data_IF_118122136189
#
_entry.id   IF_118122136189
#
_cell.length_a   1.000
_cell.length_b   1.000
_cell.length_c   1.000
_cell.angle_alpha   90.00
_cell.angle_beta   90.00
_cell.angle_gamma   90.00
#
_symmetry.space_group_name_H-M   'P 1'
#
loop_
_entity.id
_entity.type
_entity.pdbx_description
1 polymer ?
#
# COMPACT_ATOMS: atom_id res chain seq x y z
N UNK A 1 -19.70 26.71 -47.64
CA UNK A 1 -20.09 26.17 -46.29
C UNK A 1 -19.06 26.09 -45.60
N UNK A 2 -19.86 26.89 -44.43
CA UNK A 2 -18.75 27.51 -43.17
C UNK A 2 -18.45 26.44 -42.35
N UNK A 3 -17.60 25.78 -41.68
CA UNK A 3 -17.42 25.00 -40.56
C UNK A 3 -16.68 25.61 -39.70
N UNK A 4 -17.72 25.64 -38.45
CA UNK A 4 -17.68 25.94 -36.95
C UNK A 4 -16.56 24.99 -36.46
N UNK A 5 -15.08 26.10 -36.46
CA UNK A 5 -14.36 25.06 -35.40
C UNK A 5 -14.96 25.20 -34.53
N UNK A 6 -14.79 24.21 -33.49
CA UNK A 6 -15.25 24.25 -31.92
C UNK A 6 -13.99 23.88 -31.22
N UNK A 7 -13.30 25.04 -30.45
CA UNK A 7 -12.06 24.61 -29.83
C UNK A 7 -11.95 23.25 -28.89
N UNK A 8 -11.01 22.39 -29.64
CA UNK A 8 -10.86 21.12 -28.21
C UNK A 8 -10.60 21.80 -26.94
N UNK A 9 -10.92 21.47 -26.03
CA UNK A 9 -10.98 22.00 -24.45
C UNK A 9 -9.52 20.55 -23.85
N UNK A 10 -8.47 21.34 -24.36
CA UNK A 10 -7.62 20.66 -23.79
C UNK A 10 -7.11 19.97 -22.37
N UNK A 11 -7.50 18.76 -22.44
CA UNK A 11 -7.96 17.82 -21.09
C UNK A 11 -6.03 18.24 -20.38
N UNK A 12 -5.57 18.94 -19.65
CA UNK A 12 -4.87 18.97 -19.44
C UNK A 12 -4.53 17.65 -18.33
N UNK A 13 -3.96 17.00 -18.17
CA UNK A 13 -3.17 15.65 -17.77
C UNK A 13 -3.49 16.26 -15.98
N UNK A 14 -4.08 15.20 -14.85
CA UNK A 14 -4.25 15.31 -13.97
C UNK A 14 -2.86 15.75 -13.20
N UNK A 15 -2.26 16.40 -12.13
CA UNK A 15 -0.91 16.95 -11.77
C UNK A 15 -0.91 15.42 -10.81
N UNK A 16 0.76 15.10 -10.42
CA UNK A 16 0.78 13.72 -9.55
C UNK A 16 0.76 14.41 -8.41
N UNK A 17 0.02 13.64 -7.09
CA UNK A 17 0.51 14.31 -5.89
C UNK A 17 1.64 14.20 -5.44
N UNK A 18 1.68 15.53 -4.55
CA UNK A 18 3.39 15.93 -4.33
C UNK A 18 3.61 14.69 -3.11
N UNK A 19 3.10 14.67 -2.17
CA UNK A 19 3.55 13.37 -1.44
C UNK A 19 3.58 12.20 -1.35
N UNK A 20 3.12 11.55 -2.30
CA UNK A 20 3.59 10.07 -3.13
C UNK A 20 4.09 9.49 -4.53
N UNK A 21 4.22 11.04 -5.22
CA UNK A 21 4.28 10.72 -6.32
C UNK A 21 4.29 9.96 -7.27
N UNK A 22 3.28 9.42 -7.10
CA UNK A 22 3.00 7.78 -7.88
C UNK A 22 1.34 7.82 -8.27
N UNK A 23 0.58 8.98 -7.78
CA UNK A 23 -1.09 8.35 -7.99
C UNK A 23 -1.04 10.46 -8.49
N UNK A 24 -1.98 10.43 -9.71
CA UNK A 24 -2.89 11.77 -10.07
C UNK A 24 -3.67 12.09 -9.16
N UNK A 25 -4.02 13.42 -8.75
CA UNK A 25 -4.77 13.46 -8.00
C UNK A 25 -6.20 14.18 -8.46
N UNK A 26 -7.02 13.31 -7.88
CA UNK A 26 -8.83 13.28 -8.02
C UNK A 26 -9.19 14.86 -8.56
N UNK A 27 -10.01 15.00 -9.61
CA UNK A 27 -10.54 16.19 -10.01
C UNK A 27 -11.64 16.59 -8.87
N UNK A 28 -11.39 17.70 -7.81
CA UNK A 28 -12.35 18.62 -7.47
C UNK A 28 -13.62 18.86 -7.49
N UNK A 29 -14.73 17.98 -7.90
CA UNK A 29 -16.01 18.41 -8.37
C UNK A 29 -16.80 19.65 -7.71
N UNK A 30 -16.32 20.17 -6.24
CA UNK A 30 -16.57 21.27 -5.51
C UNK A 30 -16.20 22.59 -6.20
N UNK A 31 -14.87 22.65 -6.69
CA UNK A 31 -13.97 23.60 -7.17
C UNK A 31 -13.85 24.08 -8.70
N UNK A 32 -14.05 22.59 -9.43
CA UNK A 32 -14.16 22.45 -10.83
C UNK A 32 -11.98 22.32 -10.58
N UNK A 33 -11.35 22.65 -10.24
CA UNK A 33 -9.86 21.58 -10.39
C UNK A 33 -9.49 20.48 -9.09
N UNK A 34 -8.12 20.29 -8.95
CA UNK A 34 -7.64 18.88 -8.29
C UNK A 34 -7.67 19.40 -6.74
N UNK A 35 -7.33 18.23 -6.31
CA UNK A 35 -7.11 17.55 -5.37
C UNK A 35 -5.68 18.13 -4.52
N UNK A 36 -5.28 18.70 -3.66
CA UNK A 36 -3.87 18.95 -3.11
C UNK A 36 -3.28 18.06 -3.22
N UNK A 37 -3.62 16.71 -2.81
CA UNK A 37 -3.56 15.12 -2.69
C UNK A 37 -4.02 13.92 -2.80
N UNK A 38 -3.51 13.04 -3.24
CA UNK A 38 -4.38 11.65 -4.27
C UNK A 38 -5.48 10.77 -3.18
N UNK A 39 -4.93 11.24 -1.60
CA UNK A 39 -5.79 10.82 -0.37
C UNK A 39 -5.98 11.92 0.97
N UNK A 40 -6.26 11.41 1.75
CA UNK A 40 -6.77 11.74 3.33
C UNK A 40 -4.99 11.40 3.79
N UNK A 41 -4.92 9.99 3.36
CA UNK A 41 -3.44 9.59 4.12
C UNK A 41 -2.23 10.74 3.79
N UNK A 42 -2.42 10.78 2.18
CA UNK A 42 -1.35 11.80 1.81
C UNK A 42 -1.45 13.08 2.31
N UNK A 43 -2.55 13.90 2.23
CA UNK A 43 -2.43 15.08 3.11
C UNK A 43 -2.39 15.14 4.19
N UNK A 44 -2.51 13.93 5.43
CA UNK A 44 -2.01 13.62 6.53
C UNK A 44 -1.04 13.92 7.07
N UNK A 45 -0.09 12.62 5.70
CA UNK A 45 1.69 12.64 5.74
C UNK A 45 2.12 14.04 5.43
N UNK A 46 1.62 14.79 4.30
CA UNK A 46 2.57 16.24 4.03
C UNK A 46 2.12 17.28 5.61
N UNK A 47 1.04 17.12 6.01
CA UNK A 47 0.80 18.19 7.15
C UNK A 47 1.68 17.56 8.62
N UNK A 48 1.93 16.14 8.52
CA UNK A 48 3.23 15.63 9.92
C UNK A 48 4.41 15.75 9.37
N UNK A 49 4.73 15.75 8.11
CA UNK A 49 6.11 15.95 7.31
C UNK A 49 6.23 17.38 7.69
N UNK A 50 5.45 18.30 7.52
CA UNK A 50 5.71 20.08 7.77
C UNK A 50 5.49 20.15 9.23
N UNK A 51 5.09 19.64 10.03
CA UNK A 51 4.76 19.51 11.38
C UNK A 51 6.70 19.28 12.30
N UNK A 52 6.90 18.40 11.20
CA UNK A 52 7.77 17.70 11.78
C UNK A 52 9.50 18.76 11.60
N UNK A 53 9.62 19.20 10.39
CA UNK A 53 10.45 20.20 9.81
C UNK A 53 10.62 21.57 11.09
N UNK A 54 9.38 21.66 11.22
CA UNK A 54 9.28 23.16 12.28
C UNK A 54 9.81 22.83 13.73
N UNK A 55 9.89 21.44 13.90
CA UNK A 55 10.42 21.27 15.75
C UNK A 55 11.71 20.96 16.02
N UNK A 56 12.50 21.54 14.49
CA UNK A 56 13.75 21.23 14.90
C UNK A 56 14.59 22.43 14.80
N UNK A 57 13.68 23.86 14.71
CA UNK A 57 14.25 25.01 15.30
C UNK A 57 14.58 25.47 16.81
N UNK A 58 15.90 26.24 16.94
CA UNK A 58 16.00 26.62 18.24
C UNK A 58 15.55 27.87 18.72
N UNK A 59 14.18 27.49 19.60
CA UNK A 59 12.56 28.13 19.75
C UNK A 59 11.90 27.69 20.12
N UNK A 60 11.83 26.53 19.86
CA UNK A 60 10.36 26.02 19.15
C UNK A 60 9.89 25.03 20.54
N UNK A 61 10.53 24.94 21.74
CA UNK A 61 10.51 24.48 22.57
C UNK A 61 9.45 25.21 23.83
N UNK A 62 8.93 24.51 24.68
CA UNK A 62 7.94 25.12 26.17
C UNK A 62 8.61 25.84 26.87
N UNK A 63 8.73 27.13 27.12
CA UNK A 63 9.52 27.54 27.77
C UNK A 63 9.25 27.00 29.54
N UNK A 64 8.38 26.35 30.11
CA UNK A 64 8.06 25.77 31.19
C UNK A 64 8.86 24.37 31.68
N UNK A 65 8.49 23.40 30.79
CA UNK A 65 8.88 22.22 30.59
C UNK A 65 10.11 21.72 29.79
N UNK A 66 10.87 22.87 29.01
CA UNK A 66 11.42 22.39 27.59
C UNK A 66 11.56 20.97 27.19
N UNK A 67 10.44 19.89 27.22
CA UNK A 67 10.33 18.88 26.95
C UNK A 67 9.57 18.50 25.82
N UNK A 68 8.74 19.43 25.29
CA UNK A 68 7.21 19.46 24.18
C UNK A 68 6.82 20.93 23.46
N UNK A 69 7.10 21.33 21.89
CA UNK A 69 7.42 22.39 21.46
C UNK A 69 5.93 23.31 21.92
N UNK A 70 6.08 24.32 21.64
CA UNK A 70 5.38 25.69 21.86
C UNK A 70 3.60 24.93 21.10
N UNK A 71 2.89 25.21 22.23
CA UNK A 71 1.69 25.19 21.54
C UNK A 71 1.10 26.19 20.17
N UNK A 72 0.62 25.66 19.46
CA UNK A 72 -0.22 26.47 18.26
C UNK A 72 -1.56 26.29 17.78
N UNK A 73 -1.80 26.90 17.77
CA UNK A 73 -4.17 26.75 17.11
C UNK A 73 -3.90 27.03 15.73
N UNK A 74 -2.66 27.39 14.67
CA UNK A 74 -2.80 27.25 13.87
C UNK A 74 -2.52 29.13 13.03
N UNK A 75 -2.90 29.93 14.39
CA UNK A 75 -3.01 31.16 13.91
C UNK A 75 -1.77 32.01 14.80
N UNK A 76 -2.23 31.29 15.95
CA UNK A 76 -1.60 32.04 17.12
C UNK A 76 -0.01 30.80 17.69
N UNK A 77 1.31 31.30 17.95
CA UNK A 77 1.93 30.44 18.67
C UNK A 77 1.69 31.13 20.10
N UNK A 78 1.77 29.71 21.14
CA UNK A 78 1.47 30.12 22.56
C UNK A 78 3.46 29.78 23.19
N UNK A 79 3.82 30.58 24.26
CA UNK A 79 4.66 30.35 24.89
C UNK A 79 5.13 28.93 25.68
N UNK A 80 4.13 28.14 25.93
CA UNK A 80 3.84 27.29 26.25
C UNK A 80 3.10 25.90 25.83
N UNK A 81 3.76 24.97 26.35
CA UNK A 81 3.27 23.48 25.37
C UNK A 81 1.71 23.32 25.37
N UNK A 82 1.15 23.75 26.60
CA UNK A 82 -0.46 23.64 27.13
C UNK A 82 -0.68 24.65 28.54
N UNK A 83 -2.02 24.19 28.83
CA UNK A 83 -2.49 25.40 30.01
C UNK A 83 -1.89 25.26 31.25
N UNK A 84 -1.27 23.81 31.59
CA UNK A 84 -0.76 23.09 32.74
C UNK A 84 0.16 24.03 32.77
N UNK A 85 1.10 24.01 32.12
CA UNK A 85 2.92 24.72 31.40
C UNK A 85 2.27 26.21 31.77
N UNK A 86 1.29 26.74 31.02
CA UNK A 86 0.92 28.21 30.94
C UNK A 86 0.65 28.66 32.60
N UNK A 87 -0.03 27.99 33.06
CA UNK A 87 -0.44 28.15 34.50
C UNK A 87 0.90 27.47 35.69
N UNK A 88 1.93 26.87 35.62
CA UNK A 88 2.97 26.55 36.42
C UNK A 88 3.81 27.76 36.28
N UNK A 89 3.78 28.65 35.24
CA UNK A 89 4.36 29.54 35.06
C UNK A 89 3.95 30.95 35.40
N UNK A 90 3.07 31.04 35.46
CA UNK A 90 1.86 32.04 36.60
C UNK A 90 2.20 32.00 37.54
N UNK A 91 2.42 31.20 38.17
CA UNK A 91 2.45 30.54 39.57
C UNK A 91 3.67 30.25 40.47
N UNK A 92 4.77 31.33 39.32
CA UNK A 92 6.26 31.27 39.97
C UNK A 92 6.05 32.98 40.51
N UNK A 93 6.91 32.57 41.82
CA UNK A 93 7.51 33.84 42.42
C UNK A 93 8.11 35.11 41.88
N UNK A 94 8.38 34.60 40.42
CA UNK A 94 9.34 35.79 39.31
C UNK A 94 8.94 35.86 38.14
N UNK A 95 7.90 37.18 38.04
CA UNK A 95 7.46 37.66 36.65
C UNK A 95 6.37 38.64 37.54
N UNK A 96 6.25 39.74 37.88
CA UNK A 96 5.02 41.10 37.53
C UNK A 96 6.11 41.88 36.12
N UNK A 97 5.87 42.00 34.85
CA UNK A 97 5.83 43.26 34.06
C UNK A 97 5.20 42.63 32.84
N UNK A 98 4.11 43.29 32.23
CA UNK A 98 3.71 44.03 31.11
C UNK A 98 3.37 42.88 30.11
N UNK A 99 2.33 43.84 29.36
CA UNK A 99 1.69 43.58 28.21
C UNK A 99 1.52 43.63 26.59
N UNK A 100 1.30 43.02 25.70
CA UNK A 100 1.96 42.85 24.52
C UNK A 100 2.44 44.01 23.34
N UNK A 101 3.90 44.26 23.07
CA UNK A 101 4.18 45.18 22.32
C UNK A 101 4.21 44.56 20.92
N UNK A 102 3.88 45.14 19.64
CA UNK A 102 4.17 44.74 18.28
C UNK A 102 5.51 44.82 18.10
N UNK A 103 6.08 43.66 16.99
CA UNK A 103 7.41 43.66 16.69
C UNK A 103 8.17 44.50 15.81
N UNK A 104 8.93 44.51 16.01
CA UNK A 104 10.13 45.68 14.85
C UNK A 104 10.41 44.85 13.81
N UNK A 105 10.05 45.29 11.84
CA UNK A 105 10.64 45.16 11.29
C UNK A 105 12.01 45.54 11.26
N UNK A 106 12.83 44.93 10.91
CA UNK A 106 14.54 44.83 10.96
C UNK A 106 14.70 44.94 8.97
N UNK A 107 15.91 45.11 7.92
CA UNK A 107 15.97 45.01 6.71
C UNK A 107 17.06 43.89 6.85
N UNK A 108 17.00 42.99 5.59
CA UNK A 108 18.15 42.43 5.67
C UNK A 108 19.84 42.99 5.47
N UNK A 109 21.02 42.31 5.95
CA UNK A 109 21.99 42.62 6.05
C UNK A 109 22.87 41.71 4.66
N UNK A 110 23.59 42.93 4.02
CA UNK A 110 24.12 42.75 3.12
C UNK A 110 25.60 42.35 3.40
N UNK A 111 26.30 40.96 3.30
CA UNK A 111 27.97 40.77 3.44
C UNK A 111 28.31 40.29 2.39
N UNK A 112 29.78 40.48 1.81
CA UNK A 112 30.30 40.68 0.69
C UNK A 112 30.83 38.75 0.69
N UNK A 113 31.56 38.58 -0.69
CA UNK A 113 32.00 37.28 -0.69
C UNK A 113 33.24 36.94 -0.10
N UNK A 114 33.25 35.67 0.56
CA UNK A 114 34.68 34.87 1.04
C UNK A 114 34.59 34.07 0.44
N UNK A 115 36.11 34.54 -0.42
CA UNK A 115 36.68 33.53 -1.23
C UNK A 115 37.94 32.65 -0.84
N UNK A 116 37.54 31.14 -0.87
CA UNK A 116 38.89 30.36 -0.24
C UNK A 116 39.12 29.19 -1.28
N UNK A 117 40.40 28.92 -1.87
CA UNK A 117 40.34 28.11 -2.81
C UNK A 117 40.07 26.48 -2.41
N UNK A 118 39.90 25.69 -2.93
CA UNK A 118 39.31 24.14 -2.93
C UNK A 118 40.54 23.32 -2.19
N UNK A 119 40.88 22.26 -1.19
CA UNK A 119 41.44 21.43 -0.45
C UNK A 119 41.95 20.51 -1.61
N UNK A 120 42.77 20.27 -2.07
CA UNK A 120 43.48 18.65 -2.95
C UNK A 120 43.68 17.88 -2.25
N UNK A 121 43.12 16.93 -2.07
CA UNK A 121 43.64 15.41 -0.98
C UNK A 121 43.81 14.75 -1.84
N UNK A 122 45.00 13.97 -2.13
CA UNK A 122 45.62 12.56 -2.84
C UNK A 122 44.54 11.80 -2.60
N UNK A 123 44.79 10.78 -3.35
CA UNK A 123 43.65 9.38 -3.02
C UNK A 123 44.71 7.99 -2.63
N UNK A 124 43.89 8.05 -1.39
CA UNK A 124 44.67 6.41 -1.03
C UNK A 124 44.43 5.17 -1.52
N UNK A 125 46.16 4.87 -2.18
CA UNK A 125 46.08 3.19 -2.51
C UNK A 125 46.48 2.64 -1.77
N UNK A 126 45.32 1.41 -1.29
CA UNK A 126 45.29 0.43 -0.51
C UNK A 126 45.02 -0.67 -1.48
N UNK A 127 46.40 -2.17 -2.04
CA UNK A 127 45.96 -3.19 -2.75
C UNK A 127 44.80 -4.13 -1.77
N UNK A 128 43.73 -4.81 -2.41
CA UNK A 128 43.02 -5.53 -2.06
C UNK A 128 43.85 -6.87 -0.85
N UNK A 129 43.08 -7.31 0.59
CA UNK A 129 43.72 -8.35 0.65
C UNK A 129 43.41 -9.37 0.01
N UNK A 130 43.85 -10.18 -0.63
CA UNK A 130 43.64 -11.56 -1.20
C UNK A 130 43.77 -12.76 0.18
N UNK A 131 42.44 -13.15 0.76
CA UNK A 131 42.08 -14.55 1.45
C UNK A 131 41.37 -15.09 0.53
N UNK A 132 41.83 -16.32 0.48
CA UNK A 132 40.98 -17.60 -0.30
C UNK A 132 39.87 -18.12 1.03
N UNK A 133 39.18 -18.69 0.74
CA UNK A 133 37.73 -19.01 1.33
C UNK A 133 38.37 -20.24 1.99
N UNK A 134 37.89 -20.55 3.53
CA UNK A 134 37.77 -21.80 4.28
C UNK A 134 37.25 -22.39 3.53
N UNK A 135 37.27 -23.31 2.95
CA UNK A 135 36.25 -24.84 2.59
C UNK A 135 36.27 -25.70 3.58
N UNK A 136 35.25 -25.61 4.73
CA UNK A 136 34.34 -26.37 5.58
C UNK A 136 33.17 -27.03 5.23
N UNK A 137 33.58 -28.84 5.22
CA UNK A 137 32.53 -28.85 4.80
C UNK A 137 30.83 -29.27 5.54
N UNK A 138 29.70 -29.34 5.22
CA UNK A 138 28.97 -29.25 6.09
C UNK A 138 28.76 -30.79 6.83
N UNK A 139 28.55 -30.20 7.90
CA UNK A 139 27.85 -31.18 9.04
C UNK A 139 27.05 -32.11 8.45
N UNK A 140 26.77 -33.31 8.38
CA UNK A 140 25.58 -34.36 8.06
C UNK A 140 24.93 -34.63 9.79
N UNK A 141 24.23 -34.10 10.24
CA UNK A 141 23.84 -34.82 11.68
C UNK A 141 22.26 -34.65 11.23
N UNK A 142 21.10 -35.64 11.39
CA UNK A 142 20.00 -35.87 11.06
C UNK A 142 19.19 -35.39 12.37
N UNK A 143 18.17 -34.61 12.33
CA UNK A 143 17.35 -33.69 12.98
C UNK A 143 16.63 -35.37 13.93
N UNK A 144 16.83 -34.44 15.65
CA UNK A 144 16.47 -35.59 16.48
C UNK A 144 14.49 -35.63 16.21
N UNK A 145 14.07 -36.87 16.61
CA UNK A 145 12.47 -36.78 15.94
C UNK A 145 12.26 -36.86 17.87
N UNK A 146 11.44 -35.95 18.22
CA UNK A 146 10.59 -36.11 19.09
C UNK A 146 9.13 -36.09 18.87
N UNK A 147 8.78 -36.59 19.41
CA UNK A 147 6.63 -36.85 19.45
C UNK A 147 6.68 -35.58 20.15
N UNK A 148 4.90 -35.25 19.72
CA UNK A 148 4.59 -33.99 20.36
C UNK A 148 3.88 -34.42 21.76
N UNK A 149 3.81 -33.80 22.68
CA UNK A 149 3.13 -33.98 23.74
C UNK A 149 1.71 -33.96 23.74
N UNK A 150 0.77 -34.89 23.69
CA UNK A 150 -0.34 -35.20 24.39
C UNK A 150 -0.86 -34.76 25.20
N UNK A 151 -1.35 -33.50 25.85
CA UNK A 151 -2.12 -32.75 26.77
C UNK A 151 -3.55 -32.36 26.08
N UNK A 152 -4.55 -32.48 26.38
CA UNK A 152 -6.14 -32.25 26.19
C UNK A 152 -6.05 -30.74 26.65
N UNK A 153 -6.69 -29.86 26.29
CA UNK A 153 -7.04 -28.38 27.11
C UNK A 153 -8.25 -28.52 28.29
N UNK A 154 -7.95 -28.01 29.19
CA UNK A 154 -8.86 -28.09 29.91
C UNK A 154 -10.12 -27.34 29.58
N UNK A 155 -11.23 -28.12 29.28
CA UNK A 155 -13.12 -27.47 29.47
C UNK A 155 -13.43 -26.56 30.54
N UNK A 156 -13.33 -25.17 30.74
CA UNK A 156 -13.87 -24.49 31.24
C UNK A 156 -15.46 -23.71 30.93
N UNK A 157 -16.51 -24.13 32.01
CA UNK A 157 -17.95 -23.56 31.37
C UNK A 157 -17.84 -21.87 31.51
N UNK A 158 -18.80 -21.52 30.47
CA UNK A 158 -19.30 -20.27 30.62
C UNK A 158 -20.13 -19.73 31.73
N UNK A 159 -19.65 -18.75 32.57
CA UNK A 159 -20.75 -18.12 33.76
C UNK A 159 -21.75 -17.49 32.60
N UNK A 160 -22.78 -18.40 33.72
CA UNK A 160 -24.18 -17.81 33.74
C UNK A 160 -24.43 -16.37 34.35
N UNK A 161 -24.75 -15.65 33.39
CA UNK A 161 -24.97 -14.05 34.17
C UNK A 161 -26.50 -13.77 34.09
N UNK A 162 -27.26 -13.41 35.31
CA UNK A 162 -28.26 -13.60 35.33
C UNK A 162 -29.10 -11.76 35.11
N UNK A 163 -30.14 -11.69 34.27
CA UNK A 163 -30.59 -10.51 34.21
C UNK A 163 -31.16 -9.78 35.68
N UNK A 164 -31.03 -8.19 36.01
CA UNK A 164 -31.40 -7.89 36.04
C UNK A 164 -31.41 -6.40 35.77
N UNK A 165 -32.50 -5.65 35.14
CA UNK A 165 -33.17 -4.09 35.27
C UNK A 165 -33.17 -2.86 34.51
N UNK A 166 -33.35 -2.52 34.10
CA UNK A 166 -33.42 -1.24 33.27
C UNK A 166 -33.84 -0.32 33.99
N UNK A 167 -33.33 0.95 34.00
CA UNK A 167 -34.23 2.29 34.88
C UNK A 167 -35.01 2.98 33.23
N UNK A 168 -35.99 3.43 34.08
CA UNK A 168 -36.86 3.90 32.95
C UNK A 168 -36.66 5.76 33.24
N UNK A 169 -36.56 6.07 31.97
CA UNK A 169 -36.44 7.30 31.89
C UNK A 169 -37.95 8.26 31.59
N UNK A 170 -38.23 9.40 31.45
CA UNK A 170 -39.35 10.18 31.40
C UNK A 170 -39.83 10.76 29.71
N UNK A 171 -41.00 11.12 29.46
CA UNK A 171 -41.17 10.97 27.81
C UNK A 171 -40.44 12.40 27.19
N UNK A 172 -39.45 12.23 26.32
CA UNK A 172 -39.05 13.43 25.19
C UNK A 172 -39.98 13.38 24.05
N UNK A 173 -40.38 14.55 23.84
CA UNK A 173 -41.46 15.10 23.06
C UNK A 173 -40.72 14.59 21.46
N UNK A 174 -42.17 14.39 20.62
CA UNK A 174 -41.93 13.43 19.86
C UNK A 174 -40.56 13.69 18.36
N UNK A 175 -39.38 13.69 18.11
CA UNK A 175 -38.87 13.33 16.81
C UNK A 175 -39.31 13.36 15.45
N UNK A 176 -39.78 13.43 14.55
CA UNK A 176 -40.30 12.96 13.65
C UNK A 176 -39.67 11.69 13.20
N UNK A 177 -40.59 10.39 13.52
CA UNK A 177 -39.52 9.44 12.79
C UNK A 177 -38.97 9.23 11.48
N UNK A 178 -37.78 8.56 11.19
CA UNK A 178 -37.04 8.56 9.76
C UNK A 178 -38.16 7.93 9.44
N UNK A 179 -37.97 8.06 8.04
CA UNK A 179 -38.84 6.85 7.09
C UNK A 179 -38.94 5.70 6.80
N UNK A 180 -40.26 4.88 7.17
CA UNK A 180 -40.12 3.53 7.15
C UNK A 180 -39.72 3.05 6.14
N UNK A 181 -39.15 1.44 5.97
CA UNK A 181 -38.81 0.91 5.09
C UNK A 181 -39.69 0.18 4.21
N UNK A 182 -39.82 0.27 3.27
CA UNK A 182 -40.43 -0.14 2.01
C UNK A 182 -39.68 -1.81 1.78
N UNK A 183 -40.83 -2.52 1.95
CA UNK A 183 -40.32 -4.08 1.48
C UNK A 183 -39.67 -4.29 0.46
N UNK A 184 -38.69 -3.86 -0.49
CA UNK A 184 -37.91 -4.73 -1.42
C UNK A 184 -37.19 -6.15 -0.95
N UNK A 185 -36.94 -6.25 -0.19
CA UNK A 185 -36.68 -7.65 0.25
C UNK A 185 -35.37 -8.01 0.18
N UNK A 186 -34.67 -6.43 -0.17
CA UNK A 186 -33.24 -6.58 -0.12
C UNK A 186 -32.54 -5.98 0.88
N UNK A 187 -31.63 -6.90 1.61
CA UNK A 187 -31.33 -6.67 3.13
C UNK A 187 -29.61 -6.13 2.28
N UNK A 188 -29.61 -5.51 3.73
CA UNK A 188 -28.31 -4.48 3.63
C UNK A 188 -26.94 -5.43 3.27
N UNK A 189 -26.26 -5.31 2.31
CA UNK A 189 -25.10 -6.05 2.42
C UNK A 189 -23.48 -5.65 2.82
N UNK A 190 -24.13 -5.24 4.56
CA UNK A 190 -22.96 -5.38 5.10
C UNK A 190 -23.13 -6.81 5.93
N UNK A 191 -22.35 -7.56 6.40
CA UNK A 191 -22.09 -9.14 6.58
C UNK A 191 -23.08 -9.29 7.86
N UNK A 192 -23.13 -8.24 8.86
CA UNK A 192 -23.60 -8.35 9.89
C UNK A 192 -24.75 -7.28 9.97
N UNK A 193 -25.48 -7.01 9.17
CA UNK A 193 -26.52 -6.28 9.08
C UNK A 193 -28.22 -6.69 8.20
N UNK A 194 -28.69 -6.92 9.03
CA UNK A 194 -30.40 -7.76 8.64
C UNK A 194 -31.03 -6.57 7.96
N UNK A 195 -30.83 -5.38 8.15
CA UNK A 195 -31.97 -3.93 8.23
C UNK A 195 -32.02 -4.00 6.61
N UNK A 196 -33.06 -3.61 6.29
CA UNK A 196 -33.65 -3.44 4.58
C UNK A 196 -32.53 -2.21 4.28
N UNK A 197 -32.32 -2.27 2.77
CA UNK A 197 -31.35 -1.60 2.23
C UNK A 197 -32.25 0.24 2.03
N UNK A 198 -31.33 1.04 1.95
CA UNK A 198 -32.08 2.26 1.62
C UNK A 198 -32.74 2.46 0.39
N UNK A 199 -34.27 3.11 -0.17
CA UNK A 199 -34.56 3.58 -1.12
C UNK A 199 -34.23 5.21 -1.53
N UNK A 200 -33.87 4.95 -2.44
CA UNK A 200 -33.58 6.49 -3.50
C UNK A 200 -34.65 6.84 -3.57
N UNK A 201 -34.69 8.22 -3.78
CA UNK A 201 -35.50 8.96 -4.34
C UNK A 201 -36.86 8.56 -5.25
N UNK A 202 -35.87 7.75 -6.33
CA UNK A 202 -36.67 6.90 -7.12
C UNK A 202 -37.22 6.37 -7.30
N UNK A 203 -37.57 5.43 -6.35
CA UNK A 203 -37.64 4.25 -5.90
C UNK A 203 -37.01 3.30 -5.74
N UNK A 204 -35.68 3.65 -6.61
CA UNK A 204 -34.92 2.20 -6.63
C UNK A 204 -34.05 1.89 -5.12
N UNK A 205 -34.15 0.37 -5.24
CA UNK A 205 -33.18 0.25 -3.70
C UNK A 205 -31.84 0.16 -3.81
N UNK A 206 -31.33 0.29 -2.99
CA UNK A 206 -29.54 0.92 -2.85
C UNK A 206 -29.03 -0.34 -2.79
N UNK A 207 -27.65 -0.65 -2.17
CA UNK A 207 -26.99 -1.78 -1.47
C UNK A 207 -27.07 -1.58 -0.02
N UNK A 208 -27.13 -0.73 0.55
CA UNK A 208 -26.56 -0.28 2.00
C UNK A 208 -28.17 0.02 2.76
N UNK A 209 -27.78 -0.01 3.87
CA UNK A 209 -29.15 0.41 4.48
C UNK A 209 -28.82 1.90 5.42
N UNK A 210 -27.35 2.49 5.45
CA UNK A 210 -26.89 3.46 5.66
C UNK A 210 -25.89 3.84 4.61
N UNK A 211 -25.68 5.34 4.68
CA UNK A 211 -24.39 5.54 4.50
C UNK A 211 -22.95 5.34 5.20
N UNK A 212 -22.82 4.92 6.61
CA UNK A 212 -21.87 4.65 7.24
C UNK A 212 -21.89 3.08 6.71
N UNK A 213 -22.89 2.12 6.52
CA UNK A 213 -22.65 0.87 5.67
C UNK A 213 -21.68 0.95 4.27
N UNK A 214 -22.63 1.96 3.59
CA UNK A 214 -21.76 2.46 2.16
C UNK A 214 -20.38 2.42 2.33
N UNK A 215 -19.94 3.27 3.26
CA UNK A 215 -18.66 3.94 3.40
C UNK A 215 -17.86 2.60 3.97
N UNK A 216 -18.33 1.66 4.77
CA UNK A 216 -17.77 0.44 5.06
C UNK A 216 -17.87 -0.61 4.04
N UNK A 217 -18.74 -0.81 3.22
CA UNK A 217 -18.48 -1.53 1.18
C UNK A 217 -17.24 -1.13 1.06
N UNK A 218 -17.23 0.28 0.60
CA UNK A 218 -16.31 0.80 -0.45
C UNK A 218 -14.91 1.21 0.74
N UNK A 219 -14.69 0.97 1.57
CA UNK A 219 -13.05 1.24 2.14
C UNK A 219 -12.57 0.69 3.34
N UNK A 220 -13.87 -0.40 3.86
CA UNK A 220 -14.03 -1.21 4.87
C UNK A 220 -12.85 -2.67 4.64
N UNK A 221 -13.00 -3.62 5.74
CA UNK A 221 -12.60 -4.88 5.14
C UNK A 221 -13.31 -5.49 4.08
N UNK A 222 -12.38 -6.27 3.34
CA UNK A 222 -13.12 -6.41 2.40
C UNK A 222 -13.54 -7.83 1.94
N UNK A 223 -13.21 -8.60 3.34
CA UNK A 223 -13.75 -10.20 3.51
C UNK A 223 -15.86 -9.82 4.88
N UNK A 224 -15.25 -8.82 6.16
CA UNK A 224 -16.46 -8.53 6.47
C UNK A 224 -17.21 -7.41 6.38
N UNK A 225 -16.80 -6.35 5.71
CA UNK A 225 -17.72 -4.72 5.27
C UNK A 225 -17.46 -4.42 6.49
N UNK A 226 -16.75 -3.82 7.22
CA UNK A 226 -16.76 -3.83 8.58
C UNK A 226 -15.45 -2.45 8.49
N UNK A 227 -15.63 -1.39 9.58
CA UNK A 227 -14.99 -0.13 9.15
C UNK A 227 -13.57 0.27 10.04
N UNK A 228 -12.83 -1.32 10.73
CA UNK A 228 -11.81 -1.52 11.51
C UNK A 228 -10.40 -2.21 10.52
N UNK A 229 -9.55 -1.29 9.43
CA UNK A 229 -8.85 -2.24 8.74
C UNK A 229 -7.85 -1.45 8.79
N UNK A 230 -6.42 -1.57 9.14
CA UNK A 230 -5.12 -0.61 9.05
C UNK A 230 -5.16 0.02 7.84
N UNK A 231 -4.32 0.66 7.32
CA UNK A 231 -3.82 1.09 5.96
C UNK A 231 -3.02 0.49 5.21
N UNK A 232 -2.35 -0.76 6.20
CA UNK A 232 -1.06 -1.17 4.98
C UNK A 232 -2.04 -2.71 4.51
N UNK A 233 -3.32 -3.26 4.70
CA UNK A 233 -4.09 -4.23 4.81
C UNK A 233 -5.52 -3.56 4.12
N UNK A 234 -6.07 -4.83 3.25
CA UNK A 234 -7.08 -4.81 2.83
C UNK A 234 -8.37 -5.38 3.60
N UNK A 235 -7.50 -6.11 4.42
CA UNK A 235 -8.84 -7.16 5.59
C UNK A 235 -8.32 -6.29 6.75
N UNK A 236 -9.46 -6.55 7.86
CA UNK A 236 -9.45 -6.03 9.29
C UNK A 236 -8.30 -7.59 9.86
N UNK A 237 -8.00 -6.93 11.06
CA UNK A 237 -6.71 -8.31 11.48
C UNK A 237 -7.42 -9.52 11.65
N UNK A 238 -8.48 -9.55 12.47
CA UNK A 238 -9.31 -11.05 12.81
C UNK A 238 -9.53 -11.15 11.34
N UNK A 239 -9.89 -10.94 10.19
CA UNK A 239 -10.06 -10.98 9.21
C UNK A 239 -9.20 -12.12 8.32
N UNK A 240 -7.86 -10.98 8.36
CA UNK A 240 -6.43 -11.56 7.96
C UNK A 240 -6.23 -12.60 8.27
N UNK A 241 -6.52 -12.85 9.50
CA UNK A 241 -5.40 -14.06 10.70
C UNK A 241 -6.40 -15.21 10.08
N UNK A 242 -8.11 -14.94 9.95
CA UNK A 242 -8.73 -16.40 9.49
C UNK A 242 -8.25 -16.61 8.36
N UNK A 243 -7.95 -15.77 7.04
CA UNK A 243 -7.60 -16.18 6.08
C UNK A 243 -6.09 -16.68 5.90
N UNK A 244 -4.73 -15.95 7.21
CA UNK A 244 -4.04 -16.80 6.88
C UNK A 244 -3.62 -18.16 7.56
N UNK A 245 -4.61 -18.78 8.08
CA UNK A 245 -4.88 -20.11 8.68
C UNK A 245 -5.53 -20.99 7.66
N UNK A 246 -5.59 -19.98 6.16
CA UNK A 246 -6.02 -21.03 5.00
C UNK A 246 -4.98 -20.76 3.97
N UNK A 247 -3.78 -20.07 4.07
CA UNK A 247 -3.00 -20.00 3.15
C UNK A 247 -2.37 -21.10 2.46
N UNK A 248 -1.75 -20.90 1.49
CA UNK A 248 -2.00 -20.03 0.42
C UNK A 248 -3.76 -20.02 0.24
N UNK A 249 -3.94 -18.74 -0.01
CA UNK A 249 -5.78 -18.55 -0.54
C UNK A 249 -5.52 -17.17 -1.33
N UNK A 250 -6.77 -16.76 -1.71
CA UNK A 250 -7.37 -15.57 -2.46
C UNK A 250 -8.54 -15.86 -2.15
N UNK A 251 -8.56 -14.10 -1.80
CA UNK A 251 -10.14 -13.34 -1.54
C UNK A 251 -10.30 -12.27 -2.25
N UNK A 252 -11.46 -12.87 -2.78
CA UNK A 252 -12.64 -11.68 -3.78
C UNK A 252 -12.67 -10.75 -3.26
N UNK A 253 -11.82 -9.66 -3.91
CA UNK A 253 -12.13 -8.24 -3.85
C UNK A 253 -13.32 -7.62 -4.24
N UNK A 254 -14.10 -7.17 -3.85
CA UNK A 254 -15.61 -7.05 -4.27
C UNK A 254 -15.45 -5.73 -5.52
N UNK A 255 -16.16 -5.81 -5.93
CA UNK A 255 -16.50 -5.15 -7.39
C UNK A 255 -16.62 -3.16 -7.00
N UNK A 256 -17.60 -3.39 -5.51
CA UNK A 256 -18.02 -1.70 -5.12
C UNK A 256 -16.82 -1.87 -3.82
N UNK A 257 -15.97 -2.46 -3.83
CA UNK A 257 -14.95 -2.05 -2.92
C UNK A 257 -13.65 -1.11 -3.45
N UNK A 258 -12.77 0.16 -2.99
CA UNK A 258 -11.84 0.97 -3.94
C UNK A 258 -10.86 0.46 -4.09
N UNK A 259 -10.41 -0.49 -3.22
CA UNK A 259 -9.39 -1.13 -3.50
C UNK A 259 -9.53 -2.35 -5.04
N UNK A 260 -10.62 -2.51 -5.66
CA UNK A 260 -11.12 -3.10 -6.63
C UNK A 260 -10.75 -2.22 -7.73
N UNK A 261 -11.69 -0.58 -7.15
CA UNK A 261 -11.38 0.46 -8.46
C UNK A 261 -9.91 0.79 -8.48
N UNK A 262 -9.27 0.67 -7.45
CA UNK A 262 -7.79 1.26 -7.59
C UNK A 262 -6.90 0.17 -8.46
N UNK A 263 -6.96 -0.90 -8.30
CA UNK A 263 -6.45 -2.21 -9.14
C UNK A 263 -6.94 -2.23 -10.50
N UNK A 264 -7.85 -2.05 -10.63
CA UNK A 264 -8.79 -1.80 -12.05
C UNK A 264 -8.21 -1.07 -12.73
N UNK A 265 -8.54 0.36 -12.37
CA UNK A 265 -7.81 1.68 -12.60
C UNK A 265 -6.19 1.48 -13.01
N UNK A 266 -5.43 0.77 -12.03
CA UNK A 266 -4.00 0.45 -12.26
C UNK A 266 -3.48 -0.21 -14.14
N UNK A 267 -4.37 -1.12 -13.83
CA UNK A 267 -4.64 -1.74 -15.01
C UNK A 267 -4.73 -1.69 -16.12
N UNK A 268 -6.15 -0.64 -16.25
CA UNK A 268 -6.34 0.22 -17.52
C UNK A 268 -5.52 1.46 -18.33
N UNK A 269 -4.69 2.14 -16.85
CA UNK A 269 -3.88 3.19 -17.08
C UNK A 269 -2.53 2.91 -17.89
N UNK A 270 -2.26 1.32 -17.04
CA UNK A 270 -1.13 0.75 -17.62
C UNK A 270 -1.21 -0.03 -18.83
N UNK A 271 -2.56 -0.28 -19.61
CA UNK A 271 -2.79 -0.54 -21.05
C UNK A 271 -2.18 0.14 -21.66
N UNK A 272 -1.59 -0.63 -22.53
CA UNK A 272 -1.13 0.18 -23.79
C UNK A 272 -0.78 -0.51 -25.37
N UNK A 273 -1.37 0.32 -26.55
CA UNK A 273 -1.33 -0.30 -27.61
C UNK A 273 -2.65 -1.13 -28.24
N UNK A 274 -3.44 -1.66 -28.04
CA UNK A 274 -4.58 -2.09 -27.79
C UNK A 274 -5.94 -1.82 -27.11
N UNK A 275 -7.34 -2.11 -27.12
CA UNK A 275 -8.41 -1.87 -26.65
C UNK A 275 -8.12 -2.89 -25.55
N UNK A 276 -7.87 -2.10 -24.43
CA UNK A 276 -8.00 -2.26 -23.21
C UNK A 276 -9.18 -3.34 -22.78
N UNK A 277 -9.12 -4.83 -22.36
CA UNK A 277 -9.72 -5.94 -21.75
C UNK A 277 -10.53 -5.26 -20.59
N UNK A 278 -11.85 -5.99 -20.41
CA UNK A 278 -12.87 -5.79 -19.49
C UNK A 278 -11.98 -6.52 -17.91
N UNK A 279 -11.98 -6.06 -16.85
CA UNK A 279 -11.57 -6.75 -15.85
C UNK A 279 -13.00 -7.05 -15.26
N UNK A 280 -12.83 -8.42 -14.65
CA UNK A 280 -13.59 -9.51 -14.45
C UNK A 280 -13.63 -9.88 -13.01
N UNK A 281 -12.67 -9.93 -12.19
CA UNK A 281 -12.70 -10.35 -10.91
C UNK A 281 -11.12 -9.87 -10.13
N UNK A 282 -11.05 -9.46 -9.41
CA UNK A 282 -9.57 -8.96 -8.39
C UNK A 282 -9.75 -9.83 -7.45
N UNK A 283 -8.73 -10.67 -7.00
CA UNK A 283 -8.43 -11.81 -5.78
C UNK A 283 -7.16 -11.24 -5.05
N UNK A 284 -7.23 -10.49 -3.49
CA UNK A 284 -6.21 -10.56 -2.77
C UNK A 284 -5.47 -11.64 -2.48
N UNK A 285 -3.87 -12.02 -2.65
CA UNK A 285 -3.42 -13.28 -2.53
C UNK A 285 -2.98 -12.73 -1.26
N UNK A 286 -3.44 -14.24 -0.54
CA UNK A 286 -2.71 -14.39 1.31
C UNK A 286 -1.71 -15.43 0.70
N UNK A 287 -0.15 -14.72 1.45
CA UNK A 287 0.73 -15.79 1.00
C UNK A 287 0.83 -16.31 2.36
N UNK A 288 1.65 -17.35 2.25
CA UNK A 288 2.26 -17.77 3.56
C UNK A 288 2.53 -17.27 4.71
N UNK A 289 2.46 -16.92 5.71
CA UNK A 289 3.75 -16.01 6.69
C UNK A 289 4.52 -16.24 6.84
N UNK A 290 5.72 -17.92 6.45
CA UNK A 290 7.07 -18.11 6.27
C UNK A 290 7.83 -17.19 5.11
N UNK A 291 6.70 -17.06 4.28
CA UNK A 291 7.15 -16.34 2.92
C UNK A 291 7.01 -14.78 3.08
N UNK A 292 6.29 -14.34 3.77
CA UNK A 292 5.87 -12.96 4.06
C UNK A 292 7.18 -12.71 4.93
N UNK A 293 7.29 -13.45 6.06
CA UNK A 293 8.54 -13.14 6.69
C UNK A 293 9.76 -12.89 5.80
N UNK A 294 9.86 -13.64 5.30
CA UNK A 294 11.22 -13.82 4.36
C UNK A 294 11.50 -12.32 3.50
N UNK A 295 10.03 -12.10 3.01
CA UNK A 295 9.77 -10.91 1.82
C UNK A 295 10.38 -9.41 3.04
N UNK A 296 9.21 -9.81 3.92
CA UNK A 296 10.14 -8.42 4.74
C UNK A 296 11.45 -8.62 5.52
N UNK A 297 12.09 -9.67 5.52
CA UNK A 297 13.28 -9.80 5.55
C UNK A 297 14.10 -9.31 4.93
N UNK A 298 13.97 -9.64 3.65
CA UNK A 298 14.88 -9.29 2.24
C UNK A 298 14.64 -7.36 1.86
N UNK A 299 13.45 -6.91 1.98
CA UNK A 299 13.19 -5.09 2.46
C UNK A 299 13.93 -4.75 3.57
N UNK A 300 14.11 -5.36 4.88
CA UNK A 300 14.64 -5.02 5.57
C UNK A 300 16.52 -4.68 5.41
N UNK A 301 16.88 -5.93 4.26
CA UNK A 301 17.78 -5.76 3.87
C UNK A 301 18.35 -4.76 2.83
N UNK A 302 17.49 -4.68 1.77
CA UNK A 302 17.74 -3.67 1.37
C UNK A 302 17.82 -2.00 1.76
N UNK A 303 16.73 -2.11 2.54
CA UNK A 303 16.84 -0.80 3.52
C UNK A 303 18.18 -0.27 4.00
N UNK A 304 18.51 -1.19 4.68
CA UNK A 304 19.69 -1.09 5.39
C UNK A 304 20.85 -0.57 4.33
N UNK A 305 20.77 -0.87 3.24
CA UNK A 305 21.91 -0.63 2.31
C UNK A 305 21.64 1.01 1.60
N UNK A 306 20.53 1.13 0.90
CA UNK A 306 20.06 1.92 0.48
C UNK A 306 19.32 3.01 1.33
N UNK A 307 18.96 3.07 2.08
CA UNK A 307 18.20 4.14 3.24
C UNK A 307 17.34 5.05 2.16
N UNK A 308 16.33 4.30 1.38
CA UNK A 308 15.26 4.47 0.82
C UNK A 308 13.89 5.51 1.48
N UNK A 309 13.44 5.15 2.89
CA UNK A 309 12.58 5.58 3.61
C UNK A 309 13.05 7.08 3.76
N UNK A 310 14.50 7.18 3.99
CA UNK A 310 15.09 9.03 4.42
C UNK A 310 14.80 10.13 2.65
N UNK A 311 15.33 9.38 1.76
CA UNK A 311 14.70 9.58 0.37
C UNK A 311 13.04 9.55 -0.07
N UNK A 312 11.98 9.58 1.12
CA UNK A 312 11.03 9.95 0.44
C UNK A 312 10.28 8.36 0.27
N UNK A 313 10.97 7.40 -0.34
CA UNK A 313 10.69 6.38 -0.38
C UNK A 313 9.96 5.27 0.19
N UNK A 314 9.13 3.51 -0.65
CA UNK A 314 8.68 2.70 0.37
C UNK A 314 10.50 2.40 1.09
N UNK A 315 10.02 1.88 1.93
CA UNK A 315 10.74 0.52 2.24
C UNK A 315 11.65 -0.52 1.22
N UNK A 316 12.59 -0.09 1.24
CA UNK A 316 13.46 -1.24 -0.07
C UNK A 316 13.14 -0.60 -1.26
N UNK A 317 12.56 0.21 -1.73
CA UNK A 317 12.07 0.87 -2.75
C UNK A 317 10.98 0.33 -3.37
N UNK A 318 9.84 -0.37 -2.35
CA UNK A 318 9.28 -1.05 -2.87
C UNK A 318 8.04 -0.76 -4.30
N UNK A 319 7.85 -1.48 -4.98
CA UNK A 319 6.65 -1.22 -6.39
C UNK A 319 6.00 -1.75 -6.63
N UNK A 320 4.86 -1.51 -7.24
CA UNK A 320 3.57 -2.76 -7.76
C UNK A 320 4.34 -3.15 -8.89
N UNK A 321 4.05 -4.19 -9.51
CA UNK A 321 4.23 -5.07 -10.92
C UNK A 321 3.44 -5.88 -11.00
N UNK A 322 3.32 -5.85 -12.35
CA UNK A 322 2.53 -6.54 -13.36
C UNK A 322 3.65 -7.81 -13.58
N UNK A 323 2.70 -9.09 -13.78
CA UNK A 323 3.81 -10.08 -13.96
C UNK A 323 2.17 -10.80 -14.62
N UNK A 324 2.58 -11.98 -16.16
CA UNK A 324 1.97 -12.38 -17.07
C UNK A 324 2.60 -14.05 -16.53
N UNK A 325 1.98 -15.05 -16.56
CA UNK A 325 2.11 -16.41 -16.78
C UNK A 325 1.17 -17.21 -17.50
N UNK A 326 1.52 -18.30 -17.23
CA UNK A 326 0.80 -19.75 -17.44
C UNK A 326 -0.21 -20.20 -16.39
N UNK A 327 -1.61 -20.46 -16.94
CA UNK A 327 -2.49 -20.86 -16.46
C UNK A 327 -2.88 -22.48 -17.26
N UNK A 328 -2.57 -23.21 -16.23
CA UNK A 328 -3.52 -25.18 -16.88
C UNK A 328 -4.63 -25.19 -16.25
N UNK A 329 -5.48 -24.12 -15.04
CA UNK A 329 -6.68 -24.20 -14.64
C UNK A 329 -7.56 -23.34 -14.15
N UNK A 330 -8.69 -23.66 -14.25
CA UNK A 330 -10.16 -22.87 -13.63
C UNK A 330 -9.52 -21.82 -12.49
N UNK A 331 -8.73 -21.36 -11.83
CA UNK A 331 -8.30 -20.29 -10.48
C UNK A 331 -8.86 -18.90 -11.20
N UNK A 332 -9.63 -18.67 -10.24
CA UNK A 332 -10.19 -17.07 -10.28
C UNK A 332 -11.11 -16.49 -11.46
N UNK A 333 -11.44 -18.08 -12.29
CA UNK A 333 -12.92 -17.59 -12.56
C UNK A 333 -14.40 -18.05 -12.03
N UNK A 334 -15.33 -17.42 -12.11
CA UNK A 334 -16.45 -17.43 -11.27
C UNK A 334 -16.82 -18.53 -10.47
N UNK A 335 -16.06 -18.03 -9.33
CA UNK A 335 -16.09 -18.67 -7.66
C UNK A 335 -15.39 -19.32 -7.68
N UNK A 336 -14.62 -19.93 -8.19
CA UNK A 336 -13.39 -20.63 -8.76
C UNK A 336 -11.93 -20.41 -7.52
N UNK A 337 -12.03 -20.35 -6.47
CA UNK A 337 -10.66 -20.10 -5.42
C UNK A 337 -9.86 -21.48 -5.30
N UNK A 338 -10.37 -22.27 -6.05
CA UNK A 338 -9.45 -23.88 -5.77
C UNK A 338 -8.14 -24.30 -6.54
N UNK A 339 -6.88 -24.12 -5.59
CA UNK A 339 -5.69 -24.52 -6.57
C UNK A 339 -5.35 -26.12 -7.11
N UNK A 340 -5.17 -26.20 -8.41
CA UNK A 340 -4.36 -27.06 -8.64
C UNK A 340 -3.36 -27.74 -8.25
N UNK A 341 -3.28 -29.02 -8.26
CA UNK A 341 -1.92 -29.68 -7.91
C UNK A 341 -0.98 -30.21 -9.30
N UNK A 342 -1.13 -29.47 -10.49
CA UNK A 342 -0.12 -29.78 -11.73
C UNK A 342 0.66 -28.62 -11.33
N UNK A 343 1.97 -29.16 -11.47
CA UNK A 343 3.27 -28.44 -11.00
C UNK A 343 3.75 -27.89 -12.17
N UNK A 344 2.89 -27.58 -13.69
CA UNK A 344 2.89 -26.94 -14.82
C UNK A 344 2.34 -25.51 -14.82
N UNK A 345 1.23 -25.77 -13.54
CA UNK A 345 0.46 -24.37 -13.58
C UNK A 345 1.30 -23.51 -12.62
N UNK A 346 2.16 -22.62 -13.74
CA UNK A 346 2.94 -21.72 -13.46
C UNK A 346 2.20 -20.27 -11.99
N UNK A 347 1.03 -20.06 -12.80
CA UNK A 347 0.27 -19.31 -11.96
C UNK A 347 -0.32 -19.76 -10.58
N UNK A 348 -0.98 -21.02 -10.08
CA UNK A 348 -0.71 -21.53 -9.07
C UNK A 348 0.26 -22.03 -8.28
N UNK A 349 1.53 -22.53 -8.94
CA UNK A 349 2.98 -22.18 -8.34
C UNK A 349 2.94 -21.36 -7.28
N UNK A 350 3.27 -20.01 -8.32
CA UNK A 350 3.87 -19.02 -8.10
C UNK A 350 2.67 -18.18 -6.72
N UNK A 351 1.39 -18.51 -6.84
CA UNK A 351 0.70 -18.08 -5.74
C UNK A 351 0.77 -18.85 -4.36
N UNK A 352 0.97 -20.50 -4.40
CA UNK A 352 1.28 -21.58 -3.49
C UNK A 352 2.39 -20.75 -2.93
N UNK A 353 3.64 -20.70 -3.54
CA UNK A 353 5.02 -21.10 -3.14
C UNK A 353 5.64 -19.93 -3.33
N UNK A 354 4.91 -18.45 -4.00
CA UNK A 354 5.84 -17.30 -4.53
C UNK A 354 7.00 -17.72 -5.44
N UNK A 355 7.39 -17.07 -6.24
CA UNK A 355 8.46 -16.55 -7.63
C UNK A 355 9.34 -17.55 -6.76
N UNK A 356 10.07 -18.15 -7.97
CA UNK A 356 11.24 -19.35 -7.48
C UNK A 356 12.53 -18.98 -8.93
N UNK A 357 13.59 -18.74 -8.51
CA UNK A 357 14.46 -18.39 -9.36
C UNK A 357 14.60 -19.55 -10.26
N UNK A 358 15.37 -20.70 -9.65
CA UNK A 358 14.83 -22.18 -10.18
C UNK A 358 13.98 -22.30 -11.28
N UNK A 359 13.26 -21.91 -11.35
CA UNK A 359 11.61 -21.88 -11.87
C UNK A 359 12.00 -20.71 -13.14
N UNK A 360 12.48 -19.96 -13.26
CA UNK A 360 12.67 -18.25 -13.82
C UNK A 360 13.31 -18.79 -15.41
N UNK A 361 12.74 -18.52 -16.45
CA UNK A 361 13.84 -18.40 -17.90
C UNK A 361 14.55 -17.36 -18.24
N UNK A 362 15.26 -18.11 -19.00
CA UNK A 362 16.36 -16.56 -19.43
C UNK A 362 15.59 -16.13 -20.32
N UNK A 363 15.76 -14.53 -19.87
CA UNK A 363 15.16 -13.34 -20.87
C UNK A 363 16.35 -12.95 -21.19
N UNK A 364 15.99 -11.60 -22.21
CA UNK A 364 17.36 -10.46 -22.69
C UNK A 364 17.81 -9.92 -21.29
N UNK A 365 17.90 -10.29 -20.34
CA UNK A 365 18.89 -9.47 -19.17
C UNK A 365 18.96 -11.15 -18.43
N UNK A 366 19.00 -12.02 -18.96
CA UNK A 366 19.82 -13.96 -18.27
C UNK A 366 18.25 -14.12 -17.52
N UNK A 367 18.42 -15.48 -16.73
CA UNK A 367 17.88 -15.94 -15.48
C UNK A 367 17.41 -14.99 -14.18
N UNK A 368 16.11 -14.38 -14.62
CA UNK A 368 15.33 -13.47 -13.50
C UNK A 368 14.33 -13.63 -13.66
N UNK A 369 13.10 -12.84 -12.27
CA UNK A 369 11.44 -13.02 -12.63
C UNK A 369 11.77 -11.03 -12.98
N UNK A 370 10.94 -11.42 -13.72
CA UNK A 370 10.61 -10.34 -14.83
C UNK A 370 8.94 -9.76 -14.37
N UNK A 371 9.23 -8.50 -14.56
CA UNK A 371 7.77 -7.95 -13.86
C UNK A 371 8.09 -6.55 -14.67
N UNK A 372 6.64 -6.16 -15.19
CA UNK A 372 6.51 -4.67 -16.05
C UNK A 372 5.24 -3.57 -14.82
N UNK A 373 5.76 -2.75 -14.86
CA UNK A 373 4.80 -1.68 -15.28
C UNK A 373 3.42 -1.36 -15.97
N UNK A 374 4.10 -2.03 -17.09
CA UNK A 374 2.84 -1.86 -18.31
C UNK A 374 1.92 -3.27 -18.16
N UNK A 375 1.03 -3.60 -17.94
CA UNK A 375 -0.42 -4.06 -18.14
C UNK A 375 -0.05 -5.17 -19.26
N UNK A 376 0.06 -4.72 -20.35
CA UNK A 376 -0.37 -5.05 -21.78
C UNK A 376 0.73 -5.40 -22.25
N UNK A 377 2.05 -5.55 -21.49
CA UNK A 377 3.47 -6.29 -21.62
C UNK A 377 3.01 -7.34 -20.85
N UNK A 378 2.70 -7.51 -19.80
CA UNK A 378 2.87 -8.48 -19.15
C UNK A 378 1.63 -9.25 -19.56
N UNK A 379 0.44 -9.27 -20.46
CA UNK A 379 -0.12 -9.54 -21.29
C UNK A 379 0.12 -10.78 -22.10
N UNK A 380 1.42 -10.36 -22.92
CA UNK A 380 1.69 -11.08 -24.15
C UNK A 380 2.14 -12.60 -23.24
N UNK A 381 2.61 -12.58 -22.01
CA UNK A 381 3.04 -13.95 -21.23
C UNK A 381 2.30 -14.54 -20.33
N UNK A 382 0.67 -13.80 -19.90
CA UNK A 382 -0.55 -14.63 -19.40
C UNK A 382 -1.00 -15.34 -20.75
N UNK A 383 -1.02 -16.48 -20.41
CA UNK A 383 -1.41 -17.67 -21.38
C UNK A 383 -2.61 -18.76 -20.84
N UNK A 384 -3.58 -19.16 -21.07
CA UNK A 384 -4.47 -20.56 -20.89
C UNK A 384 -3.72 -21.85 -21.75
N UNK A 385 -3.35 -23.01 -21.02
CA UNK A 385 -2.58 -23.55 -21.63
C UNK A 385 -3.76 -24.98 -20.51
N UNK A 386 -4.44 -25.56 -22.20
CA UNK A 386 -5.21 -26.72 -22.07
C UNK A 386 -6.29 -26.78 -21.49
N UNK A 387 -6.87 -25.55 -21.04
CA UNK A 387 -8.49 -25.25 -20.54
C UNK A 387 -8.35 -23.79 -21.90
N UNK A 388 -10.32 -23.68 -21.51
CA UNK A 388 -11.17 -23.20 -22.50
C UNK A 388 -11.79 -21.99 -22.08
N UNK A 389 -10.92 -21.67 -20.60
CA UNK A 389 -11.60 -20.29 -20.08
C UNK A 389 -11.41 -18.60 -20.88
N UNK A 390 -12.51 -18.13 -21.22
CA UNK A 390 -12.66 -16.77 -21.67
C UNK A 390 -11.69 -15.70 -20.89
N UNK A 391 -11.48 -15.88 -19.97
CA UNK A 391 -10.66 -15.38 -18.79
C UNK A 391 -9.03 -14.91 -19.00
N UNK A 392 -8.19 -14.54 -19.27
CA UNK A 392 -6.95 -14.15 -18.76
C UNK A 392 -6.54 -13.93 -17.69
N UNK A 393 -5.19 -14.44 -16.86
CA UNK A 393 -5.11 -14.23 -15.53
C UNK A 393 -3.63 -13.82 -15.20
N UNK A 394 -3.24 -12.01 -14.14
CA UNK A 394 -2.58 -11.46 -14.60
C UNK A 394 -1.95 -11.43 -12.77
N UNK A 395 -0.61 -11.21 -12.67
CA UNK A 395 -0.69 -11.03 -11.21
C UNK A 395 0.02 -9.55 -11.10
N UNK A 396 -0.16 -9.00 -9.86
CA UNK A 396 -0.13 -7.47 -9.43
C UNK A 396 0.87 -7.71 -8.26
N UNK A 397 1.88 -7.35 -8.13
CA UNK A 397 2.90 -8.03 -7.03
C UNK A 397 3.92 -6.94 -6.64
N UNK A 398 4.30 -7.33 -5.47
CA UNK A 398 5.14 -5.89 -4.49
C UNK A 398 6.62 -6.90 -4.77
N UNK A 399 7.26 -5.60 -5.19
CA UNK A 399 8.72 -5.93 -5.93
C UNK A 399 9.52 -5.14 -4.95
N UNK A 400 10.20 -5.33 -4.22
CA UNK A 400 11.93 -5.03 -3.54
C UNK A 400 12.56 -4.51 -4.59
N UNK A 401 12.51 -2.81 -5.14
CA UNK A 401 13.05 -2.25 -6.34
C UNK A 401 14.91 -1.84 -5.99
N UNK A 402 15.06 -1.67 -4.45
CA UNK A 402 15.97 -1.32 -4.31
C UNK A 402 16.85 -0.05 -5.19
N UNK A 403 18.05 -0.54 -5.19
CA UNK A 403 18.69 0.34 -6.11
C UNK A 403 18.51 -0.20 -7.18
N UNK A 404 18.06 0.14 -8.69
CA UNK A 404 18.03 -0.59 -9.40
C UNK A 404 19.09 0.29 -10.97
N UNK A 405 19.31 -0.66 -11.40
CA UNK A 405 20.47 -0.18 -12.22
C UNK A 405 19.43 -0.47 -14.12
N UNK A 406 19.77 1.07 -14.41
CA UNK A 406 19.04 1.20 -15.40
C UNK A 406 19.82 0.50 -16.59
N UNK A 407 19.30 0.02 -17.68
CA UNK A 407 20.39 -0.53 -18.66
C UNK A 407 19.59 -0.40 -20.19
N UNK A 408 20.43 0.01 -20.87
CA UNK A 408 19.56 0.06 -22.56
C UNK A 408 20.14 -1.42 -23.13
N UNK A 409 21.44 -1.42 -22.95
CA UNK A 409 22.29 -2.92 -23.39
C UNK A 409 21.65 -4.27 -23.26
N UNK A 410 21.37 -5.19 -24.24
CA UNK A 410 20.91 -6.59 -23.52
C UNK A 410 21.91 -7.34 -23.42
N UNK A 411 22.01 -8.64 -22.21
CA UNK A 411 22.78 -9.09 -21.39
C UNK A 411 22.22 -10.50 -20.80
N UNK A 412 22.09 -11.26 -21.98
CA UNK A 412 21.21 -12.58 -21.58
C UNK A 412 22.17 -13.43 -20.16
N UNK A 413 23.55 -12.97 -20.09
CA UNK A 413 24.46 -13.83 -18.97
C UNK A 413 24.49 -13.66 -17.96
N UNK A 414 23.35 -12.46 -17.44
CA UNK A 414 22.86 -11.91 -16.26
C UNK A 414 22.19 -13.46 -15.18
N UNK A 415 22.73 -13.59 -14.29
CA UNK A 415 22.45 -14.38 -13.17
C UNK A 415 22.27 -13.47 -11.69
N UNK A 416 22.53 -12.47 -11.57
CA UNK A 416 22.72 -11.21 -10.73
C UNK A 416 22.56 -9.81 -10.97
N UNK A 417 21.83 -8.62 -10.05
CA UNK A 417 22.32 -7.60 -10.10
C UNK A 417 23.51 -7.21 -10.16
N UNK A 418 24.40 -6.23 -11.40
CA UNK A 418 25.36 -5.86 -10.89
C UNK A 418 26.59 -5.12 -9.47
N UNK A 419 27.20 -5.44 -9.17
CA UNK A 419 28.02 -4.95 -7.79
C UNK A 419 26.92 -3.48 -7.66
N UNK A 420 26.45 -3.20 -6.50
CA UNK A 420 25.96 -2.52 -5.58
C UNK A 420 24.31 -1.63 -6.31
N UNK A 421 23.81 -2.86 -6.83
CA UNK A 421 22.31 -2.73 -6.92
C UNK A 421 21.30 -3.96 -6.63
N UNK A 422 20.30 -3.95 -6.53
CA UNK A 422 19.45 -4.63 -6.63
C UNK A 422 18.34 -5.37 -6.97
N UNK A 423 18.46 -4.44 -8.59
CA UNK A 423 17.42 -4.88 -9.95
C UNK A 423 18.48 -4.82 -11.44
N UNK A 424 17.58 -5.25 -12.06
CA UNK A 424 17.59 -4.52 -13.49
C UNK A 424 16.69 -3.51 -13.92
N UNK A 425 16.75 -2.67 -14.77
CA UNK A 425 15.56 -1.23 -14.82
C UNK A 425 15.71 -1.46 -16.55
N UNK A 426 15.05 -2.45 -17.42
CA UNK A 426 15.46 -1.94 -18.42
C UNK A 426 14.58 -0.85 -19.36
N UNK A 427 15.59 -0.40 -19.82
CA UNK A 427 14.75 1.25 -20.47
C UNK A 427 14.64 1.12 -22.08
N UNK A 428 15.06 -0.03 -22.66
CA UNK A 428 14.97 -0.11 -24.33
C UNK A 428 13.48 -0.58 -24.62
N UNK A 429 12.30 -0.76 -23.86
CA UNK A 429 11.01 -1.07 -23.95
C UNK A 429 10.39 -0.23 -22.89
N UNK A 430 10.69 0.66 -22.27
CA UNK A 430 9.89 0.84 -21.16
C UNK A 430 9.26 0.04 -20.18
N UNK A 431 9.72 -0.39 -19.13
CA UNK A 431 8.86 -0.76 -17.97
C UNK A 431 9.35 -2.09 -17.40
N UNK A 432 10.62 -2.61 -17.77
CA UNK A 432 10.55 -4.34 -17.65
C UNK A 432 11.69 -4.09 -16.30
N UNK A 433 10.85 -4.38 -15.41
CA UNK A 433 12.07 -4.40 -14.18
C UNK A 433 12.13 -5.96 -13.58
N UNK A 434 13.48 -6.22 -13.44
CA UNK A 434 14.26 -7.92 -12.99
C UNK A 434 14.53 -8.00 -11.62
N UNK A 435 14.31 -8.77 -11.48
CA UNK A 435 15.03 -9.25 -9.82
C UNK A 435 15.52 -10.97 -10.12
N UNK A 436 16.55 -10.82 -8.95
CA UNK A 436 17.26 -12.32 -9.13
C UNK A 436 16.94 -12.86 -7.92
N UNK A 437 16.30 -12.58 -7.16
CA UNK A 437 15.99 -13.46 -5.51
C UNK A 437 15.13 -13.92 -5.44
N UNK A 438 14.42 -14.66 -5.01
CA UNK A 438 13.62 -15.54 -4.43
C UNK A 438 11.86 -14.33 -3.71
N UNK A 439 13.03 -13.74 -2.68
CA UNK A 439 12.80 -12.57 -1.26
C UNK A 439 12.57 -11.65 -2.22
N UNK A 440 12.88 -11.26 -3.22
CA UNK A 440 12.52 -9.79 -3.80
C UNK A 440 11.24 -9.20 -4.57
N UNK A 441 10.58 -10.44 -4.13
CA UNK A 441 8.79 -10.23 -4.99
C UNK A 441 7.76 -11.21 -4.63
N UNK A 442 6.55 -10.74 -4.14
CA UNK A 442 5.74 -11.42 -3.47
C UNK A 442 4.26 -11.21 -4.54
N UNK A 443 3.80 -12.20 -5.16
CA UNK A 443 2.17 -11.63 -5.72
C UNK A 443 1.30 -11.02 -4.28
N UNK A 444 0.53 -10.02 -4.89
CA UNK A 444 -0.35 -9.52 -3.88
C UNK A 444 -1.39 -9.54 -3.99
N UNK A 445 -2.06 -9.63 -5.65
CA UNK A 445 -3.21 -9.83 -6.26
C UNK A 445 -3.22 -10.33 -7.52
N UNK A 446 -4.25 -11.30 -7.73
CA UNK A 446 -4.69 -11.95 -9.04
C UNK A 446 -5.64 -11.07 -9.99
N UNK A 447 -5.66 -10.73 -11.05
CA UNK A 447 -6.37 -9.94 -11.59
C UNK A 447 -6.66 -10.50 -13.06
N UNK A 448 -8.10 -11.23 -13.41
CA UNK A 448 -8.82 -11.73 -14.19
C UNK A 448 -9.61 -11.07 -14.87
N UNK A 449 -9.52 -11.46 -16.10
CA UNK A 449 -10.13 -10.15 -17.20
C UNK A 449 -10.02 -10.93 -18.35
N UNK A 450 -11.13 -10.86 -19.58
CA UNK A 450 -11.49 -11.00 -20.77
C UNK A 450 -10.94 -11.26 -21.92
N UNK A 451 -10.08 -12.20 -22.35
CA UNK A 451 -9.24 -12.20 -23.34
C UNK A 451 -10.21 -11.36 -24.52
N UNK A 452 -9.30 -10.26 -25.11
CA UNK A 452 -9.39 -9.71 -26.58
C UNK A 452 -10.16 -10.24 -27.51
#
# INVERSE_FOLDING_TARGET
>A
MFALFSPSLAITSPPTCPNCNHIPVLSNPATGGYFDYCSRTCATQAKNSAQNQRNGQPGSLCEQCKRRPKFSNGINAYRYCGRTCAKLAANSPFNQANPPTNPPTNPPPTSPPSTNPPPTNPPPTNPPPTNPPPTNPPPTNPPPANPPPANPPPANPPPANPLVNAPVNPPSLARPAPPQPAASGKTCRSRWCTRPVFIHNDGTPGDYCTMTHKKWGEYGCISCRAGSRSSASVLCQTCYDNELKKAPAIVQVPEDHNNYKSIESQFKQTWKGTACPEVKAIYKVIVAEASMKQYKKYLDGVEAKGNFVAMGKSRGNENRRWHGTTRKCQLGDIGNKTFCADAGCALCCIIKTSFNMAKSNTGLFGRGIYTSATSSKSDGYSKNVGITSVWKAMLLNTVAVGNGKKVTLVDTSLTQPPPGYDSILAERSNDELIVYNDDAVRPSYLVMYKSP
#
